data_IF_826176612158
#
_entry.id   IF_826176612158
#
_cell.length_a   1.000
_cell.length_b   1.000
_cell.length_c   1.000
_cell.angle_alpha   90.00
_cell.angle_beta   90.00
_cell.angle_gamma   90.00
#
_symmetry.space_group_name_H-M   'P 1'
#
loop_
_entity.id
_entity.type
_entity.pdbx_description
1 polymer ?
#
# COMPACT_ATOMS: atom_id res chain seq x y z
N UNK A 1 -18.13 17.19 -32.01
CA UNK A 1 -17.19 16.95 -31.20
C UNK A 1 -16.69 17.52 -30.14
N UNK A 2 -17.03 17.36 -28.83
CA UNK A 2 -16.15 18.07 -27.57
C UNK A 2 -15.16 17.15 -26.67
N UNK A 3 -13.87 17.40 -27.40
CA UNK A 3 -12.93 16.59 -26.46
C UNK A 3 -12.35 17.32 -24.92
N UNK A 4 -13.75 18.27 -24.58
CA UNK A 4 -13.21 18.70 -22.84
C UNK A 4 -13.31 18.57 -22.11
N UNK A 5 -13.35 16.65 -21.73
CA UNK A 5 -13.92 15.82 -20.81
C UNK A 5 -12.32 14.62 -20.50
N UNK A 6 -11.22 15.66 -20.91
CA UNK A 6 -10.33 14.75 -19.92
C UNK A 6 -10.53 14.95 -18.22
N UNK A 7 -11.45 14.26 -17.49
CA UNK A 7 -11.10 14.11 -16.28
C UNK A 7 -10.00 14.70 -15.46
N UNK A 8 -10.44 15.34 -14.75
CA UNK A 8 -9.47 15.88 -13.65
C UNK A 8 -8.96 14.85 -13.18
N UNK A 9 -7.26 14.66 -13.17
CA UNK A 9 -7.35 13.33 -12.19
C UNK A 9 -7.06 13.72 -11.65
N UNK A 10 -8.14 13.21 -10.21
CA UNK A 10 -8.21 13.58 -8.79
C UNK A 10 -6.34 13.19 -8.08
N UNK A 11 -5.97 13.73 -7.48
CA UNK A 11 -5.11 13.43 -6.79
C UNK A 11 -4.89 12.29 -5.48
N UNK A 12 -3.96 11.26 -5.74
CA UNK A 12 -4.46 10.05 -5.00
C UNK A 12 -4.13 10.55 -3.23
N UNK A 13 -5.24 10.64 -2.42
CA UNK A 13 -5.02 10.30 -0.93
C UNK A 13 -4.06 9.08 -0.24
N UNK A 14 -3.17 9.64 0.58
CA UNK A 14 -2.15 8.53 1.22
C UNK A 14 -3.46 7.93 2.16
N UNK A 15 -3.49 6.54 2.27
CA UNK A 15 -4.55 5.98 2.80
C UNK A 15 -3.44 4.83 4.08
N UNK A 16 -2.17 5.08 4.05
CA UNK A 16 -1.40 4.06 4.30
C UNK A 16 -0.84 3.00 3.60
N UNK A 17 -1.32 2.81 2.81
CA UNK A 17 -0.96 1.39 1.60
C UNK A 17 -0.05 2.20 0.78
N UNK A 18 1.47 2.11 1.41
CA UNK A 18 2.10 3.23 0.04
C UNK A 18 2.32 2.71 -1.18
N UNK A 19 2.35 1.47 -1.39
CA UNK A 19 2.86 0.39 -3.02
C UNK A 19 1.69 1.29 -3.90
N UNK A 20 0.30 1.16 -3.07
CA UNK A 20 -0.64 1.59 -4.26
C UNK A 20 -0.33 2.82 -4.78
N UNK A 21 -0.36 3.60 -3.41
CA UNK A 21 -0.52 5.26 -3.16
C UNK A 21 0.70 5.98 -4.31
N UNK A 22 1.86 5.37 -4.54
CA UNK A 22 3.34 5.22 -5.29
C UNK A 22 2.93 5.08 -6.77
N UNK A 23 2.36 4.02 -6.69
CA UNK A 23 1.89 3.70 -8.67
C UNK A 23 1.12 4.41 -8.70
N UNK A 24 0.29 5.15 -8.19
CA UNK A 24 -0.78 6.23 -8.62
C UNK A 24 -0.55 7.51 -8.74
N UNK A 25 0.33 8.06 -8.22
CA UNK A 25 0.92 9.36 -7.60
C UNK A 25 2.80 9.26 -9.08
N UNK A 26 3.10 8.46 -8.97
CA UNK A 26 4.03 7.87 -9.84
C UNK A 26 3.40 8.31 -11.21
N UNK A 27 2.15 7.75 -11.68
CA UNK A 27 1.40 8.29 -13.15
C UNK A 27 0.94 8.97 -13.10
N UNK A 28 0.36 9.54 -12.35
CA UNK A 28 0.02 11.13 -12.01
C UNK A 28 0.68 12.15 -12.88
N UNK A 29 1.82 12.11 -12.00
CA UNK A 29 3.32 13.08 -12.02
C UNK A 29 3.87 12.77 -13.17
N UNK A 30 3.89 11.54 -13.66
CA UNK A 30 4.45 11.15 -15.34
C UNK A 30 3.64 11.67 -16.24
N UNK A 31 2.35 11.42 -16.26
CA UNK A 31 1.23 12.45 -17.03
C UNK A 31 1.69 13.58 -17.50
N UNK A 32 2.22 14.46 -16.08
CA UNK A 32 2.43 15.72 -16.76
C UNK A 32 3.95 15.99 -16.57
N UNK A 33 4.59 15.20 -16.89
CA UNK A 33 6.02 15.27 -17.35
C UNK A 33 7.02 16.11 -16.48
N UNK A 34 6.36 15.98 -15.39
CA UNK A 34 6.91 16.61 -14.01
C UNK A 34 7.88 15.73 -13.32
N UNK A 35 8.06 14.17 -13.47
CA UNK A 35 8.99 12.81 -12.97
C UNK A 35 10.31 13.39 -12.61
N UNK A 36 11.06 13.92 -13.62
CA UNK A 36 12.66 14.35 -13.44
C UNK A 36 12.84 14.91 -11.96
N UNK A 37 12.09 15.81 -11.74
CA UNK A 37 11.78 16.61 -10.20
C UNK A 37 11.64 15.67 -9.02
N UNK A 38 11.29 14.42 -9.13
CA UNK A 38 11.40 13.29 -8.28
C UNK A 38 13.01 12.69 -8.59
N UNK A 39 13.06 12.00 -9.42
CA UNK A 39 14.32 11.31 -9.78
C UNK A 39 15.70 12.08 -9.70
N UNK A 40 15.68 13.59 -10.71
CA UNK A 40 17.28 14.20 -10.64
C UNK A 40 17.01 15.19 -9.92
N UNK A 41 15.91 16.01 -9.31
CA UNK A 41 15.68 17.25 -8.35
C UNK A 41 15.67 18.21 -8.83
N UNK A 42 16.13 19.27 -8.49
CA UNK A 42 16.02 20.38 -8.71
C UNK A 42 17.40 20.51 -9.14
N UNK A 43 17.34 21.57 -10.51
CA UNK A 43 18.99 21.95 -10.57
C UNK A 43 19.12 23.14 -10.11
N UNK A 44 20.59 23.57 -9.80
CA UNK A 44 20.85 24.82 -9.24
C UNK A 44 21.95 25.49 -9.81
N UNK A 45 21.61 26.83 -9.63
CA UNK A 45 22.58 27.46 -10.59
C UNK A 45 23.85 27.67 -10.09
N UNK A 46 24.90 27.49 -10.47
CA UNK A 46 26.59 28.01 -9.85
C UNK A 46 26.57 29.43 -10.09
N UNK A 47 27.58 29.76 -9.46
CA UNK A 47 27.79 30.78 -8.49
C UNK A 47 28.36 32.14 -9.99
N UNK A 48 29.11 31.15 -11.05
CA UNK A 48 29.80 31.99 -12.47
C UNK A 48 28.76 32.01 -13.36
N UNK A 49 27.26 31.40 -13.53
CA UNK A 49 26.16 31.07 -14.72
C UNK A 49 26.36 31.92 -16.00
N UNK A 50 25.96 31.28 -16.98
CA UNK A 50 25.24 32.31 -17.84
C UNK A 50 23.60 32.22 -17.72
N UNK A 51 23.42 33.12 -18.58
CA UNK A 51 21.94 33.56 -18.52
C UNK A 51 20.70 32.52 -18.56
N UNK A 52 21.12 30.88 -19.42
CA UNK A 52 20.62 30.12 -19.85
C UNK A 52 20.40 29.19 -18.46
N UNK A 53 21.99 29.25 -17.96
CA UNK A 53 21.65 28.35 -16.69
C UNK A 53 21.13 28.42 -15.83
N UNK A 54 20.67 29.98 -15.77
CA UNK A 54 19.58 30.52 -14.51
C UNK A 54 18.38 30.77 -15.01
N UNK A 55 17.78 30.94 -16.24
CA UNK A 55 16.37 30.41 -16.69
C UNK A 55 15.92 28.81 -16.24
N UNK A 56 17.38 27.62 -16.77
CA UNK A 56 16.86 26.23 -16.57
C UNK A 56 16.79 26.29 -14.97
N UNK A 57 17.37 26.39 -14.15
CA UNK A 57 17.36 26.62 -12.67
C UNK A 57 15.81 27.13 -12.10
N UNK A 58 15.57 28.32 -12.76
CA UNK A 58 13.96 28.76 -12.24
C UNK A 58 12.87 27.76 -12.98
N UNK A 59 13.00 27.79 -13.93
CA UNK A 59 12.10 26.33 -14.48
C UNK A 59 11.93 24.93 -14.12
N UNK A 60 13.14 24.61 -13.41
CA UNK A 60 12.99 23.37 -12.25
C UNK A 60 12.85 23.77 -11.28
N UNK A 61 12.77 24.68 -10.43
CA UNK A 61 12.47 24.88 -9.26
C UNK A 61 10.53 24.80 -9.28
N UNK A 62 10.17 25.71 -10.45
CA UNK A 62 8.61 25.95 -10.74
C UNK A 62 8.10 24.64 -10.90
N UNK A 63 9.04 23.37 -11.40
CA UNK A 63 8.18 21.98 -11.62
C UNK A 63 8.20 21.12 -10.28
N UNK A 64 9.71 21.54 -9.61
CA UNK A 64 9.45 20.91 -8.53
C UNK A 64 8.42 21.60 -7.37
N UNK A 65 8.15 22.66 -7.29
CA UNK A 65 6.38 23.58 -6.74
C UNK A 65 5.50 22.85 -7.29
N UNK A 66 5.13 22.79 -8.43
CA UNK A 66 4.14 22.38 -9.20
C UNK A 66 4.18 20.26 -8.36
N UNK A 67 5.26 19.96 -8.14
CA UNK A 67 5.08 18.60 -7.89
C UNK A 67 4.72 18.22 -6.14
N UNK A 68 5.32 19.27 -5.40
CA UNK A 68 5.03 19.14 -4.38
C UNK A 68 3.60 19.96 -3.79
N UNK A 69 3.03 20.75 -4.47
CA UNK A 69 1.58 20.71 -4.52
C UNK A 69 0.58 19.45 -4.46
N UNK A 70 1.39 18.84 -5.47
CA UNK A 70 0.70 17.29 -5.95
C UNK A 70 0.95 16.42 -4.51
N UNK A 71 2.05 16.30 -3.87
CA UNK A 71 2.47 15.67 -2.74
C UNK A 71 1.77 16.16 -1.93
N UNK A 72 1.46 17.61 -1.55
CA UNK A 72 0.65 18.34 -0.17
C UNK A 72 -0.57 18.11 0.02
N UNK A 73 -0.98 17.92 -1.55
CA UNK A 73 -2.50 17.65 -1.60
C UNK A 73 -3.31 16.16 -1.38
N UNK A 74 -2.04 15.25 -1.79
CA UNK A 74 -2.06 13.73 -1.66
C UNK A 74 -2.02 13.59 0.15
N UNK A 75 -1.55 14.45 1.09
CA UNK A 75 -1.14 14.06 2.55
C UNK A 75 -1.48 15.13 3.41
N UNK A 76 -2.40 14.32 4.55
CA UNK A 76 -2.74 14.91 5.65
C UNK A 76 -2.05 15.45 6.35
N UNK A 77 -2.31 16.49 7.38
CA UNK A 77 -1.59 17.65 8.60
C UNK A 77 -0.34 16.62 8.81
N UNK A 78 -0.75 15.29 9.43
CA UNK A 78 0.03 14.35 10.51
C UNK A 78 0.63 13.49 9.83
N UNK A 79 0.61 13.39 8.44
CA UNK A 79 1.77 12.50 7.66
C UNK A 79 2.68 13.88 7.14
N UNK A 80 2.04 15.52 7.16
CA UNK A 80 3.13 16.05 6.56
C UNK A 80 3.80 16.29 8.03
N UNK A 81 3.79 16.62 8.95
CA UNK A 81 4.39 16.60 10.17
C UNK A 81 5.68 16.02 10.54
N UNK A 82 5.34 14.49 9.97
CA UNK A 82 6.33 13.68 9.77
C UNK A 82 7.54 13.55 8.82
N UNK A 83 7.28 14.59 7.86
CA UNK A 83 8.26 14.46 7.13
C UNK A 83 9.36 15.98 7.37
N UNK A 84 10.59 15.54 7.56
CA UNK A 84 11.36 16.45 8.31
C UNK A 84 11.85 17.51 7.52
N UNK A 85 12.37 17.12 6.12
CA UNK A 85 12.96 17.88 4.98
C UNK A 85 11.13 17.84 4.11
N UNK A 86 11.03 19.06 3.49
CA UNK A 86 9.92 19.44 2.48
C UNK A 86 10.39 20.57 1.60
N UNK A 87 11.87 20.69 1.65
CA UNK A 87 12.68 21.72 0.77
C UNK A 87 12.41 21.55 -1.01
N UNK A 88 12.21 20.24 -1.00
CA UNK A 88 12.14 19.14 -2.38
C UNK A 88 11.19 18.42 -2.83
N UNK A 89 10.49 18.28 -3.92
CA UNK A 89 9.84 17.27 -3.86
C UNK A 89 10.26 15.80 -3.60
N UNK A 90 11.66 15.57 -4.37
CA UNK A 90 12.77 14.60 -3.95
C UNK A 90 12.33 14.28 -2.52
N UNK A 91 13.02 14.98 -1.83
CA UNK A 91 13.25 14.41 -0.42
C UNK A 91 11.88 14.34 0.43
N UNK A 92 10.72 14.56 0.20
CA UNK A 92 9.56 14.80 0.49
C UNK A 92 9.24 12.99 -0.27
N UNK A 93 9.11 12.59 -1.58
CA UNK A 93 9.13 11.45 -2.29
C UNK A 93 9.99 10.01 -0.73
N UNK A 94 11.21 10.96 -1.20
CA UNK A 94 12.05 9.43 -0.68
C UNK A 94 11.84 9.28 0.75
N UNK A 95 11.13 10.53 1.70
CA UNK A 95 10.69 10.68 2.89
C UNK A 95 9.61 9.70 3.04
N UNK A 96 8.32 9.52 2.14
CA UNK A 96 7.33 8.91 2.19
C UNK A 96 7.92 7.49 2.20
N UNK A 97 8.72 7.19 1.18
CA UNK A 97 9.19 5.96 0.60
C UNK A 97 9.66 5.10 2.04
N UNK A 98 10.42 6.30 2.24
CA UNK A 98 11.44 4.94 3.68
C UNK A 98 10.89 4.80 4.69
N UNK A 99 9.76 5.86 4.65
CA UNK A 99 8.85 5.83 6.34
C UNK A 99 7.99 4.60 5.83
N UNK A 100 7.10 4.40 4.33
CA UNK A 100 6.04 3.32 4.96
C UNK A 100 6.27 2.10 3.67
N UNK A 101 7.36 2.23 2.51
CA UNK A 101 7.70 1.65 1.93
C UNK A 101 8.13 0.17 2.49
N UNK A 102 9.08 0.13 3.73
CA UNK A 102 9.19 -0.87 4.14
C UNK A 102 8.46 -1.44 5.50
N UNK A 103 7.62 -0.44 5.97
CA UNK A 103 6.43 -1.36 6.45
C UNK A 103 5.27 -1.93 5.41
N UNK A 104 4.90 -1.53 4.26
CA UNK A 104 3.90 -2.25 3.51
C UNK A 104 4.47 -3.42 3.12
N UNK A 105 5.79 -3.35 2.49
CA UNK A 105 6.86 -5.18 1.98
C UNK A 105 6.59 -5.81 3.08
N UNK A 106 6.78 -5.24 4.26
CA UNK A 106 7.17 -6.42 5.20
C UNK A 106 6.10 -6.63 5.69
N UNK A 107 4.11 -5.99 6.21
CA UNK A 107 2.97 -6.38 5.97
C UNK A 107 2.58 -7.14 5.18
N UNK A 108 2.96 -7.42 3.81
CA UNK A 108 2.79 -8.15 3.07
C UNK A 108 3.17 -9.15 2.94
N UNK A 109 4.62 -8.98 2.85
CA UNK A 109 5.52 -10.55 3.12
C UNK A 109 4.89 -11.16 4.04
N UNK A 110 4.39 -11.02 5.50
CA UNK A 110 3.74 -11.47 6.38
C UNK A 110 2.66 -12.20 6.30
N UNK A 111 1.90 -11.21 5.58
CA UNK A 111 0.21 -11.22 4.98
C UNK A 111 0.58 -12.82 4.51
N UNK A 112 1.17 -12.80 3.05
CA UNK A 112 2.01 -13.83 2.45
C UNK A 112 2.15 -15.07 3.22
N UNK A 113 2.87 -14.94 3.54
CA UNK A 113 3.26 -16.39 4.41
C UNK A 113 2.00 -16.71 5.57
N UNK A 114 1.48 -15.81 6.27
CA UNK A 114 0.31 -16.46 6.94
C UNK A 114 -1.39 -16.90 6.16
N UNK A 115 -1.38 -16.21 4.26
CA UNK A 115 -2.23 -16.93 3.40
C UNK A 115 -1.82 -18.05 2.94
N UNK A 116 -0.35 -18.37 2.59
CA UNK A 116 0.32 -19.47 2.83
C UNK A 116 0.12 -20.72 3.60
N UNK A 117 -0.03 -20.28 5.17
CA UNK A 117 0.05 -20.94 6.44
C UNK A 117 -1.35 -21.51 6.59
N UNK A 118 -2.25 -20.60 6.20
CA UNK A 118 -3.24 -20.77 6.56
C UNK A 118 -3.96 -21.97 5.26
N UNK A 119 -3.35 -21.62 3.61
CA UNK A 119 -3.83 -22.48 2.61
C UNK A 119 -3.51 -24.03 3.27
N UNK A 120 -2.13 -23.98 3.94
CA UNK A 120 -1.86 -25.76 4.14
C UNK A 120 -2.42 -26.20 5.33
N UNK A 121 -3.14 -25.11 6.09
CA UNK A 121 -3.61 -25.65 7.08
C UNK A 121 -4.45 -26.47 7.30
N UNK A 122 -4.27 -27.68 8.17
CA UNK A 122 -5.11 -28.96 8.44
C UNK A 122 -5.09 -29.71 10.18
N UNK A 123 -6.56 -30.59 10.46
CA UNK A 123 -5.98 -30.74 11.60
C UNK A 123 -5.23 -32.29 12.09
N UNK A 124 -4.69 -31.73 12.96
CA UNK A 124 -3.63 -32.82 13.16
C UNK A 124 -4.14 -34.19 13.69
N UNK A 125 -3.26 -35.42 13.29
CA UNK A 125 -3.76 -36.46 14.09
C UNK A 125 -4.20 -36.34 15.74
N UNK A 126 -4.58 -36.86 16.02
CA UNK A 126 -5.39 -36.81 18.02
C UNK A 126 -5.60 -35.26 18.34
N UNK A 127 -5.13 -34.14 17.40
CA UNK A 127 -5.87 -32.95 17.80
C UNK A 127 -7.42 -33.06 18.29
N UNK A 128 -7.97 -32.09 19.29
CA UNK A 128 -9.36 -31.99 19.50
C UNK A 128 -10.21 -30.99 18.78
N UNK A 129 -10.94 -30.78 18.47
CA UNK A 129 -11.51 -29.66 17.36
C UNK A 129 -11.60 -28.84 17.80
N UNK A 130 -12.04 -28.23 19.31
CA UNK A 130 -11.68 -27.04 19.66
C UNK A 130 -10.15 -26.50 19.74
N UNK A 131 -9.02 -27.39 19.63
CA UNK A 131 -8.12 -27.16 19.56
C UNK A 131 -7.45 -26.52 18.29
N UNK A 132 -8.63 -27.28 17.12
CA UNK A 132 -8.33 -26.77 15.95
C UNK A 132 -8.63 -25.60 15.32
N UNK A 133 -10.17 -25.64 15.87
CA UNK A 133 -10.76 -24.58 15.74
C UNK A 133 -10.37 -22.73 16.32
N UNK A 134 -9.43 -23.11 17.45
CA UNK A 134 -8.68 -22.31 18.20
C UNK A 134 -7.44 -21.84 17.75
N UNK A 135 -6.88 -22.74 16.99
CA UNK A 135 -5.44 -22.32 16.44
C UNK A 135 -6.04 -21.50 14.74
N UNK A 136 -7.10 -22.12 14.51
CA UNK A 136 -7.32 -21.39 13.05
C UNK A 136 -7.82 -20.34 12.99
N UNK A 137 -8.35 -19.59 14.12
CA UNK A 137 -8.99 -18.44 14.19
C UNK A 137 -7.50 -17.80 14.66
N UNK A 138 -7.05 -18.09 15.58
CA UNK A 138 -5.44 -17.79 15.56
C UNK A 138 -4.74 -16.73 14.44
N UNK A 139 -4.98 -18.17 13.41
CA UNK A 139 -3.99 -17.14 12.11
C UNK A 139 -5.34 -16.34 10.92
N UNK A 140 -6.68 -16.45 11.46
CA UNK A 140 -6.91 -15.80 11.38
C UNK A 140 -7.08 -14.37 11.73
N UNK A 141 -7.14 -14.08 12.79
CA UNK A 141 -7.11 -12.92 13.38
C UNK A 141 -5.68 -12.23 13.58
N UNK A 142 -4.63 -13.18 13.04
CA UNK A 142 -3.25 -12.57 12.61
C UNK A 142 -3.55 -12.11 11.34
N UNK A 143 -4.42 -12.79 10.47
CA UNK A 143 -4.18 -12.02 8.76
C UNK A 143 -5.01 -10.69 9.00
N UNK A 144 -5.90 -10.62 10.14
CA UNK A 144 -6.98 -9.43 10.12
C UNK A 144 -6.06 -8.16 10.65
N UNK A 145 -5.45 -8.72 11.18
CA UNK A 145 -4.14 -7.48 11.89
C UNK A 145 -3.07 -6.89 10.92
N UNK A 146 -2.70 -7.76 9.86
CA UNK A 146 -2.02 -7.09 8.65
C UNK A 146 -3.03 -6.40 7.66
N UNK A 147 -4.55 -6.61 7.93
CA UNK A 147 -5.24 -5.69 7.11
C UNK A 147 -6.16 -6.50 6.28
N UNK A 148 -5.83 -7.61 6.33
CA UNK A 148 -6.69 -8.57 5.33
C UNK A 148 -8.31 -8.67 5.58
N UNK A 149 -8.96 -8.54 5.07
CA UNK A 149 -10.47 -8.86 5.25
C UNK A 149 -11.08 -10.02 5.22
N UNK A 150 -10.63 -11.14 6.00
CA UNK A 150 -11.18 -12.61 6.01
C UNK A 150 -12.57 -12.41 6.33
N UNK A 151 -13.71 -12.90 5.35
CA UNK A 151 -14.91 -13.32 5.48
C UNK A 151 -15.17 -14.21 6.24
N UNK A 152 -15.87 -14.77 7.60
CA UNK A 152 -16.69 -15.47 7.83
C UNK A 152 -16.57 -16.65 7.21
N UNK A 153 -17.34 -16.75 6.40
CA UNK A 153 -17.89 -17.94 5.55
C UNK A 153 -16.12 -18.52 5.16
N UNK A 154 -15.14 -17.41 4.59
CA UNK A 154 -13.81 -18.11 4.22
C UNK A 154 -13.01 -19.02 5.38
N UNK A 155 -13.36 -18.88 6.24
CA UNK A 155 -12.54 -19.69 7.16
C UNK A 155 -13.62 -20.46 7.87
N UNK A 156 -14.76 -20.08 8.13
CA UNK A 156 -16.13 -21.80 8.00
C UNK A 156 -15.62 -22.56 6.67
N UNK A 157 -15.55 -22.05 5.84
CA UNK A 157 -15.03 -23.42 4.35
C UNK A 157 -13.84 -23.37 4.38
N UNK A 158 -13.19 -23.42 5.41
CA UNK A 158 -11.75 -23.42 5.35
C UNK A 158 -11.29 -24.79 6.51
N UNK A 159 -12.12 -24.59 7.96
CA UNK A 159 -12.01 -25.54 9.05
C UNK A 159 -12.80 -26.58 7.83
N UNK A 160 -14.06 -26.49 7.11
CA UNK A 160 -15.07 -27.70 6.48
C UNK A 160 -14.15 -28.18 6.31
N UNK A 161 -13.04 -27.45 5.07
CA UNK A 161 -12.33 -28.61 4.16
C UNK A 161 -10.99 -29.60 4.61
N UNK A 162 -10.81 -28.77 5.96
CA UNK A 162 -9.50 -29.63 6.50
C UNK A 162 -9.69 -30.07 7.60
N UNK A 163 -10.63 -30.23 8.23
CA UNK A 163 -10.93 -31.12 8.89
C UNK A 163 -10.72 -32.30 8.56
N UNK A 164 -10.13 -34.15 9.29
CA UNK A 164 -9.87 -35.12 9.22
C UNK A 164 -11.13 -35.73 9.09
N UNK A 165 -11.44 -36.72 8.00
CA UNK A 165 -12.75 -37.25 7.17
C UNK A 165 -13.45 -37.84 8.12
N UNK A 166 -12.82 -37.91 9.63
CA UNK A 166 -13.92 -38.88 10.20
C UNK A 166 -14.53 -37.98 11.15
N UNK A 167 -14.75 -36.26 11.12
CA UNK A 167 -15.86 -35.57 11.22
C UNK A 167 -16.46 -35.10 10.13
N UNK A 168 -16.35 -35.73 8.54
CA UNK A 168 -17.24 -35.55 7.52
C UNK A 168 -18.70 -35.41 8.01
N UNK A 169 -19.04 -36.59 9.03
CA UNK A 169 -20.22 -37.37 9.24
C UNK A 169 -21.29 -36.55 10.39
N UNK A 170 -20.64 -35.72 10.80
CA UNK A 170 -21.24 -34.63 11.67
C UNK A 170 -21.65 -33.60 11.23
N UNK A 171 -21.16 -32.67 9.98
CA UNK A 171 -21.56 -31.80 9.44
C UNK A 171 -22.77 -31.78 8.71
N UNK A 172 -23.08 -33.13 8.50
CA UNK A 172 -24.05 -33.92 7.79
C UNK A 172 -25.16 -33.69 8.36
N UNK A 173 -25.67 -33.94 9.63
CA UNK A 173 -26.72 -33.71 10.28
C UNK A 173 -27.03 -33.16 10.99
N UNK A 174 -26.72 -31.46 10.81
CA UNK A 174 -26.72 -30.24 11.60
C UNK A 174 -27.39 -29.26 10.18
N UNK A 175 -28.11 -30.20 8.96
CA UNK A 175 -28.44 -29.51 8.39
C UNK A 175 -29.72 -29.43 7.70
N UNK A 176 -30.64 -30.44 8.80
CA UNK A 176 -32.53 -30.69 8.19
C UNK A 176 -32.97 -31.63 9.52
N UNK A 177 -33.38 -30.19 10.62
CA UNK A 177 -34.60 -30.72 11.05
C UNK A 177 -35.38 -29.10 11.22
#
# INVERSE_FOLDING_TARGET
MDESKYSQSRVPKFDGHYDHWSMLMENLIRSKELWSSIEEGVTMAAANTTAEEIQAANASKLKDLKVKNYLFQSMDRSILDTILDRNSSKSIWDAMRRKYQGSTKVKRAQLQALKREFEVFEMKEGESVEDYFSRTLAIANRMSAQGERLQEVAVVEKILRSMVSKFDYVVFNCGIQ
#
